data_IF_351301961107
#
_entry.id   IF_351301961107
#
_cell.length_a   1.000
_cell.length_b   1.000
_cell.length_c   1.000
_cell.angle_alpha   90.00
_cell.angle_beta   90.00
_cell.angle_gamma   90.00
#
_symmetry.space_group_name_H-M   'P 1'
#
loop_
_entity.id
_entity.type
_entity.pdbx_description
1 polymer ?
#
# COMPACT_ATOMS: atom_id res chain seq x y z
N UNK A 1 7.13 14.42 7.25
CA UNK A 1 6.71 12.98 7.38
C UNK A 1 6.58 12.95 8.47
N UNK A 2 5.73 12.85 9.61
CA UNK A 2 5.81 12.01 10.65
C UNK A 2 6.42 10.94 10.38
N UNK A 3 7.61 9.84 11.05
CA UNK A 3 7.59 9.32 11.11
C UNK A 3 6.85 7.99 11.20
N UNK A 4 6.28 7.17 10.20
CA UNK A 4 5.44 6.03 10.19
C UNK A 4 5.16 5.01 11.77
N UNK A 5 4.35 5.07 12.51
CA UNK A 5 4.11 4.47 13.77
C UNK A 5 4.34 2.86 13.85
N UNK A 6 5.59 2.75 13.99
CA UNK A 6 6.07 1.45 14.01
C UNK A 6 5.44 0.80 14.83
N UNK A 7 4.73 -0.17 14.56
CA UNK A 7 4.76 -1.39 15.16
C UNK A 7 5.18 -2.98 15.18
N UNK A 8 4.90 -3.61 16.28
CA UNK A 8 5.54 -4.68 16.50
C UNK A 8 4.44 -5.89 16.44
N UNK A 9 4.06 -7.01 15.76
CA UNK A 9 3.41 -7.92 16.27
C UNK A 9 4.03 -9.13 16.70
N UNK A 10 4.28 -9.22 18.15
CA UNK A 10 4.60 -9.82 19.35
C UNK A 10 3.64 -11.52 19.49
N UNK A 11 4.14 -12.21 18.44
CA UNK A 11 3.27 -13.23 17.86
C UNK A 11 4.56 -14.76 17.51
N UNK A 12 4.13 -15.50 18.05
CA UNK A 12 4.86 -17.02 18.36
C UNK A 12 4.57 -17.53 16.66
N UNK A 13 3.80 -16.79 15.76
CA UNK A 13 3.75 -17.34 14.26
C UNK A 13 4.51 -15.92 13.06
N UNK A 14 5.19 -14.96 14.05
CA UNK A 14 5.77 -14.13 13.15
C UNK A 14 7.26 -13.81 13.88
N UNK A 15 8.33 -14.14 12.65
CA UNK A 15 9.77 -13.53 13.07
C UNK A 15 10.07 -12.82 12.50
N UNK A 16 11.04 -11.78 13.19
CA UNK A 16 11.45 -10.23 12.78
C UNK A 16 13.01 -10.58 12.53
N UNK A 17 13.12 -10.93 11.34
CA UNK A 17 14.96 -11.13 10.78
C UNK A 17 15.22 -10.11 10.33
N UNK A 18 16.59 -9.83 10.01
CA UNK A 18 17.71 -8.71 9.61
C UNK A 18 16.85 -8.52 8.11
N UNK A 19 16.41 -9.05 6.98
CA UNK A 19 16.46 -8.86 5.93
C UNK A 19 15.25 -9.27 5.60
N UNK A 20 14.29 -9.92 6.09
CA UNK A 20 12.98 -10.57 5.96
C UNK A 20 12.20 -10.61 7.37
N UNK A 21 10.61 -10.21 7.01
CA UNK A 21 9.60 -10.87 7.97
C UNK A 21 9.00 -12.01 7.58
N UNK A 22 8.94 -13.23 8.58
CA UNK A 22 8.28 -14.49 7.96
C UNK A 22 7.28 -14.77 8.96
N UNK A 23 6.12 -15.19 8.57
CA UNK A 23 5.13 -14.87 9.07
C UNK A 23 4.13 -16.46 8.82
N UNK A 24 3.85 -17.33 9.46
CA UNK A 24 2.72 -17.90 9.14
C UNK A 24 1.33 -17.99 9.01
N UNK A 25 1.16 -18.74 8.22
CA UNK A 25 -0.48 -17.82 8.20
C UNK A 25 -1.31 -19.23 7.70
N UNK A 26 -2.26 -20.10 8.66
CA UNK A 26 -3.38 -20.86 8.33
C UNK A 26 -4.76 -20.42 7.40
N UNK A 27 -4.32 -20.82 6.08
CA UNK A 27 -5.58 -20.52 5.71
C UNK A 27 -6.50 -21.44 5.07
N UNK A 28 -7.80 -21.02 6.66
CA UNK A 28 -9.00 -21.78 6.11
C UNK A 28 -9.93 -21.32 5.27
N UNK A 29 -10.60 -22.42 4.44
CA UNK A 29 -11.04 -22.23 3.58
C UNK A 29 -12.13 -23.30 3.63
N UNK A 30 -13.69 -24.00 2.54
CA UNK A 30 -14.12 -24.71 2.21
C UNK A 30 -14.38 -25.05 1.32
N UNK A 31 -14.27 -26.53 0.81
CA UNK A 31 -14.90 -27.01 -0.70
C UNK A 31 -16.16 -27.45 -0.78
N UNK A 32 -16.94 -27.84 -1.41
CA UNK A 32 -18.25 -28.26 -1.64
C UNK A 32 -18.34 -28.99 -2.79
N UNK A 33 -19.44 -29.91 -2.77
CA UNK A 33 -19.42 -31.14 -3.36
C UNK A 33 -20.53 -31.14 -3.60
N UNK A 34 -21.35 -31.64 -4.30
CA UNK A 34 -22.60 -32.16 -4.85
C UNK A 34 -22.55 -33.90 -5.07
N UNK A 35 -23.61 -34.56 -4.31
CA UNK A 35 -23.84 -36.00 -4.41
C UNK A 35 -25.10 -35.57 -4.28
N UNK A 36 -25.94 -36.51 -4.91
CA UNK A 36 -27.05 -37.07 -4.69
C UNK A 36 -28.06 -35.85 -5.09
N UNK A 37 -27.93 -34.64 -5.54
CA UNK A 37 -28.82 -33.64 -4.72
C UNK A 37 -28.28 -32.57 -3.56
N UNK A 38 -27.58 -33.30 -2.76
CA UNK A 38 -27.05 -32.80 -1.35
C UNK A 38 -25.81 -31.62 -1.31
N UNK A 39 -25.65 -31.10 -1.02
CA UNK A 39 -24.50 -30.21 -0.91
C UNK A 39 -23.67 -31.15 0.41
N UNK A 40 -22.35 -31.37 0.00
CA UNK A 40 -21.90 -31.50 1.18
C UNK A 40 -20.65 -30.37 1.39
N UNK A 41 -20.40 -29.82 2.66
CA UNK A 41 -19.22 -28.85 2.72
C UNK A 41 -18.16 -29.28 3.54
N UNK A 42 -17.08 -29.49 2.91
CA UNK A 42 -16.22 -29.73 3.57
C UNK A 42 -15.12 -28.77 4.08
N UNK A 43 -15.04 -28.24 5.52
CA UNK A 43 -13.86 -27.86 5.74
C UNK A 43 -12.37 -28.18 5.43
N UNK A 44 -11.44 -26.84 5.12
CA UNK A 44 -10.18 -27.50 4.48
C UNK A 44 -9.41 -26.58 5.14
N UNK A 45 -8.17 -26.43 5.22
CA UNK A 45 -6.34 -25.63 6.17
C UNK A 45 -5.65 -26.08 4.97
N UNK A 46 -5.01 -24.78 4.60
CA UNK A 46 -3.74 -25.05 4.15
C UNK A 46 -2.86 -23.82 4.90
N UNK A 47 -1.71 -24.69 5.36
CA UNK A 47 -0.66 -23.75 6.24
C UNK A 47 0.34 -22.93 5.24
N UNK A 48 0.64 -21.93 5.58
CA UNK A 48 1.54 -20.80 4.74
C UNK A 48 2.49 -20.07 4.91
N UNK A 49 3.72 -20.08 4.87
CA UNK A 49 4.60 -19.54 5.13
C UNK A 49 5.45 -18.02 4.45
N UNK A 50 4.94 -16.76 4.29
CA UNK A 50 4.84 -15.68 3.94
C UNK A 50 6.30 -14.94 4.12
N UNK A 51 6.96 -15.00 3.35
CA UNK A 51 8.20 -14.04 3.89
C UNK A 51 8.73 -13.19 3.09
N UNK A 52 8.26 -11.86 3.56
CA UNK A 52 8.38 -10.36 3.09
C UNK A 52 9.57 -9.81 3.57
N UNK A 53 9.81 -8.96 2.50
CA UNK A 53 11.23 -8.23 2.55
C UNK A 53 11.35 -7.37 2.87
N UNK A 54 12.43 -6.91 4.33
CA UNK A 54 12.32 -5.86 4.80
C UNK A 54 12.98 -4.43 3.88
N UNK A 55 13.93 -4.77 2.86
CA UNK A 55 14.60 -3.87 2.29
C UNK A 55 13.19 -3.44 1.35
N UNK A 56 13.23 -2.46 1.41
CA UNK A 56 12.36 -0.95 0.19
C UNK A 56 12.95 -0.81 -1.12
N UNK A 57 12.86 -1.45 -2.03
CA UNK A 57 14.00 -1.07 -3.39
C UNK A 57 13.64 0.07 -3.69
N UNK A 58 14.44 0.90 -4.69
CA UNK A 58 14.50 1.62 -5.62
C UNK A 58 13.31 1.22 -6.34
N UNK A 59 12.77 2.08 -6.90
CA UNK A 59 11.57 1.79 -7.76
C UNK A 59 11.51 2.94 -8.94
N UNK A 60 11.52 2.06 -10.22
CA UNK A 60 11.49 3.08 -11.80
C UNK A 60 10.00 3.05 -11.94
N UNK A 61 9.26 3.75 -12.58
CA UNK A 61 7.98 3.65 -13.45
C UNK A 61 8.05 4.43 -14.92
N UNK A 62 7.61 2.90 -15.66
CA UNK A 62 7.67 3.44 -16.98
C UNK A 62 6.08 3.15 -17.23
N UNK A 63 5.58 4.21 -17.89
CA UNK A 63 4.34 4.70 -18.35
C UNK A 63 4.18 4.45 -20.06
N UNK A 64 3.50 4.01 -20.14
CA UNK A 64 3.05 4.25 -21.58
C UNK A 64 1.50 4.95 -21.76
N UNK A 65 1.32 6.09 -22.69
CA UNK A 65 0.49 6.95 -22.36
C UNK A 65 0.85 7.98 -21.81
N UNK A 66 2.39 8.53 -21.15
CA UNK A 66 3.22 9.00 -20.28
C UNK A 66 2.38 10.62 -20.30
N UNK A 67 2.70 11.12 -21.88
CA UNK A 67 1.65 12.30 -22.00
C UNK A 67 0.66 12.56 -21.77
N UNK A 68 -0.47 11.38 -21.22
CA UNK A 68 -1.48 11.46 -21.03
C UNK A 68 -2.50 12.10 -19.97
N UNK A 69 -3.37 12.75 -19.49
CA UNK A 69 -3.78 13.12 -18.56
C UNK A 69 -3.74 12.44 -17.01
N UNK A 70 -3.71 10.92 -17.12
CA UNK A 70 -3.28 10.18 -15.91
C UNK A 70 -1.95 9.88 -15.53
N UNK A 71 -0.78 9.95 -16.71
CA UNK A 71 0.54 10.20 -16.90
C UNK A 71 1.17 11.15 -16.49
N UNK A 72 0.78 12.52 -17.08
CA UNK A 72 1.35 13.98 -16.34
C UNK A 72 0.60 13.83 -15.10
N UNK A 73 -0.44 13.95 -14.88
CA UNK A 73 -1.08 13.91 -13.38
C UNK A 73 -0.50 13.30 -12.55
N UNK A 74 -0.02 11.84 -12.83
CA UNK A 74 0.28 11.29 -11.43
C UNK A 74 1.96 11.23 -11.21
N UNK A 75 2.44 12.12 -12.70
CA UNK A 75 4.01 12.89 -12.77
C UNK A 75 4.03 13.98 -11.35
N UNK A 76 3.20 15.37 -12.01
CA UNK A 76 2.61 16.45 -11.35
C UNK A 76 2.65 15.82 -10.05
N UNK A 77 1.89 14.92 -9.74
CA UNK A 77 1.66 14.82 -8.22
C UNK A 77 2.37 14.54 -7.42
N UNK A 78 3.44 13.49 -7.96
CA UNK A 78 5.06 13.26 -7.07
C UNK A 78 5.59 14.21 -7.26
N UNK A 79 5.49 15.10 -8.13
CA UNK A 79 6.75 15.77 -7.69
C UNK A 79 6.58 17.33 -6.77
N UNK A 80 4.76 17.75 -6.96
CA UNK A 80 4.42 18.53 -6.04
C UNK A 80 4.82 17.87 -4.56
N UNK A 81 4.50 16.90 -4.01
CA UNK A 81 4.17 16.05 -3.07
C UNK A 81 5.94 16.29 -2.66
N UNK A 82 7.08 15.74 -3.42
CA UNK A 82 8.10 15.70 -3.30
C UNK A 82 8.60 17.09 -3.38
N UNK A 83 8.48 17.98 -3.71
CA UNK A 83 9.31 19.56 -3.46
C UNK A 83 8.02 20.39 -2.65
N UNK A 84 7.18 19.51 -1.82
CA UNK A 84 6.37 20.43 -0.86
C UNK A 84 5.60 21.68 -1.30
N UNK A 85 4.96 21.70 -3.00
CA UNK A 85 4.35 22.42 -3.18
C UNK A 85 3.26 23.42 -2.72
N UNK A 86 3.28 24.36 -2.71
CA UNK A 86 1.35 24.99 -2.14
C UNK A 86 1.15 26.16 -3.38
N UNK A 87 -0.31 26.09 -3.31
CA UNK A 87 -0.80 27.40 -3.87
C UNK A 87 -2.21 27.89 -3.38
N UNK A 88 -2.01 29.29 -3.98
CA UNK A 88 -3.55 30.13 -3.68
C UNK A 88 -4.48 29.76 -4.49
N UNK A 89 -5.81 29.82 -3.90
CA UNK A 89 -7.16 29.34 -4.37
C UNK A 89 -7.97 30.22 -4.09
N UNK A 90 -9.26 30.32 -4.35
CA UNK A 90 -10.41 31.30 -4.06
C UNK A 90 -10.76 30.87 -2.72
N UNK A 91 -10.23 29.50 -1.91
CA UNK A 91 -11.06 28.93 -0.46
C UNK A 91 -9.61 29.00 0.21
N UNK A 92 -8.77 29.54 -0.20
CA UNK A 92 -7.04 29.84 0.42
C UNK A 92 -6.14 28.99 -0.25
N UNK A 93 -5.28 28.92 0.69
CA UNK A 93 -3.74 28.15 0.06
C UNK A 93 -4.31 26.63 0.18
N UNK A 94 -3.30 25.99 -0.54
CA UNK A 94 -3.43 23.76 -1.02
C UNK A 94 -2.39 23.62 -0.67
N UNK A 95 -2.11 22.73 -0.14
CA UNK A 95 -0.80 21.60 -0.17
C UNK A 95 -0.89 20.60 -0.70
N UNK A 96 0.24 20.16 -1.64
CA UNK A 96 -0.27 18.68 -2.45
C UNK A 96 -0.05 17.67 -1.02
N UNK A 97 -0.26 17.14 -1.61
CA UNK A 97 -1.18 15.92 -0.65
C UNK A 97 -0.98 14.65 -1.96
N UNK A 98 -1.85 13.15 -1.28
CA UNK A 98 -1.87 11.87 -2.18
C UNK A 98 -3.08 11.88 -1.37
N UNK A 99 -4.70 12.72 -1.45
CA UNK A 99 -5.82 12.13 -0.59
C UNK A 99 -6.30 11.48 -1.96
N UNK A 100 -6.95 9.87 -1.81
CA UNK A 100 -7.49 9.48 -2.58
C UNK A 100 -6.73 8.54 -2.97
N UNK A 101 -5.37 8.31 -2.50
CA UNK A 101 -4.14 6.80 -2.71
C UNK A 101 -4.94 6.34 -0.87
N UNK A 102 -5.62 5.09 -1.16
CA UNK A 102 -5.09 3.92 -0.36
C UNK A 102 -4.18 4.13 0.16
N UNK A 103 -3.31 4.33 -0.03
CA UNK A 103 -1.99 3.51 0.52
C UNK A 103 -1.11 4.60 1.19
N UNK A 104 -1.53 5.43 0.77
CA UNK A 104 -1.06 6.95 1.74
C UNK A 104 -1.89 7.73 2.93
N UNK A 105 -3.24 7.07 2.28
CA UNK A 105 -4.21 8.55 3.06
C UNK A 105 -5.12 7.00 3.73
N UNK A 106 -5.15 6.18 3.61
CA UNK A 106 -6.22 4.77 3.97
C UNK A 106 -5.50 4.29 5.29
N UNK A 107 -6.40 4.06 6.50
CA UNK A 107 -6.13 3.91 7.67
C UNK A 107 -6.49 2.03 7.89
N UNK A 108 -5.84 1.61 8.76
CA UNK A 108 -6.27 -0.19 9.43
C UNK A 108 -6.39 0.26 10.31
N UNK A 109 -7.40 -0.50 11.24
CA UNK A 109 -7.97 -1.14 12.38
C UNK A 109 -6.40 -2.10 13.09
N UNK A 110 -6.15 -2.09 14.05
CA UNK A 110 -5.16 -2.81 14.71
C UNK A 110 -6.06 -3.86 15.63
N UNK A 111 -6.67 -3.62 15.96
CA UNK A 111 -8.30 -3.82 17.20
C UNK A 111 -8.06 -2.60 18.35
N UNK A 112 -8.34 -3.29 19.48
CA UNK A 112 -8.60 -2.52 20.87
C UNK A 112 -7.96 -1.92 21.28
N UNK A 113 -7.23 -1.27 22.48
CA UNK A 113 -6.24 -0.96 23.30
C UNK A 113 -7.08 -1.62 24.35
N UNK A 114 -6.52 -1.35 25.34
CA UNK A 114 -6.45 -2.00 26.85
C UNK A 114 -8.26 -1.00 27.57
N UNK A 115 -8.12 0.35 27.05
CA UNK A 115 -9.57 1.21 27.39
C UNK A 115 -10.27 0.45 26.40
N UNK A 116 -10.25 -0.25 25.42
CA UNK A 116 -11.23 -0.62 24.82
C UNK A 116 -11.12 0.58 23.52
N UNK A 117 -10.26 1.14 23.33
CA UNK A 117 -10.57 1.85 21.79
C UNK A 117 -9.71 1.71 20.98
N UNK A 118 -10.19 1.81 19.58
CA UNK A 118 -9.84 1.46 18.55
C UNK A 118 -8.72 1.99 17.96
N UNK A 119 -7.31 1.41 18.05
CA UNK A 119 -6.29 1.80 17.24
C UNK A 119 -6.04 1.54 15.91
N UNK A 120 -5.66 3.16 15.09
CA UNK A 120 -5.64 2.22 13.86
C UNK A 120 -4.37 3.09 13.44
N UNK A 121 -3.69 2.46 12.45
CA UNK A 121 -2.19 3.14 12.02
C UNK A 121 -2.17 3.30 10.52
N UNK A 122 -1.68 4.24 9.90
CA UNK A 122 -1.57 4.60 8.16
C UNK A 122 -1.54 2.81 7.46
N UNK A 123 -2.24 2.95 6.58
CA UNK A 123 -2.17 1.81 5.73
C UNK A 123 -0.53 1.08 5.38
N UNK A 124 0.08 2.25 5.05
CA UNK A 124 1.45 2.11 4.30
C UNK A 124 2.35 1.70 5.69
N UNK A 125 2.12 1.75 6.96
CA UNK A 125 2.53 1.13 7.93
C UNK A 125 2.83 -0.03 8.40
N UNK A 126 2.04 -1.02 7.62
CA UNK A 126 1.63 -2.22 8.41
C UNK A 126 2.50 -3.23 7.53
N UNK A 127 3.71 -3.18 6.11
CA UNK A 127 4.42 -3.60 5.56
C UNK A 127 5.60 -2.33 5.56
N UNK A 128 6.71 -2.80 5.05
CA UNK A 128 7.57 -2.14 3.54
C UNK A 128 7.16 -1.99 3.07
N UNK A 129 6.98 -1.03 2.47
CA UNK A 129 6.38 0.09 0.95
C UNK A 129 7.16 1.11 0.28
N UNK A 130 7.43 1.40 -1.03
CA UNK A 130 8.01 2.22 -1.75
C UNK A 130 7.01 3.36 -1.20
N UNK A 131 7.67 4.76 -0.95
CA UNK A 131 6.94 6.11 -0.80
C UNK A 131 6.85 6.49 -2.05
N UNK A 132 5.50 7.07 -2.23
CA UNK A 132 5.46 7.84 -3.81
C UNK A 132 6.23 8.95 -3.99
N UNK A 133 7.21 9.36 -3.80
CA UNK A 133 8.18 10.70 -3.42
C UNK A 133 9.43 9.64 -3.82
N UNK A 134 9.47 8.85 -3.65
CA UNK A 134 10.50 7.83 -4.33
C UNK A 134 10.30 7.49 -5.48
N UNK A 135 9.75 7.33 -6.45
CA UNK A 135 9.02 7.11 -7.38
C UNK A 135 10.40 7.53 -8.60
N UNK A 136 11.19 7.31 -9.16
CA UNK A 136 11.59 7.52 -10.95
C UNK A 136 10.71 7.51 -11.82
N UNK A 137 10.26 8.58 -12.84
CA UNK A 137 9.09 8.32 -13.77
C UNK A 137 9.76 8.28 -14.99
N UNK A 138 9.69 7.43 -16.16
CA UNK A 138 9.86 7.89 -17.55
C UNK A 138 8.86 6.92 -18.16
N UNK A 139 9.04 7.01 -19.68
CA UNK A 139 7.52 6.56 -20.33
C UNK A 139 7.63 6.78 -21.48
N UNK A 140 6.38 6.20 -22.50
CA UNK A 140 6.23 6.79 -23.91
C UNK A 140 4.92 7.48 -24.14
N UNK A 141 5.12 7.78 -24.99
CA UNK A 141 3.49 8.27 -25.63
C UNK A 141 3.68 8.53 -27.02
N UNK A 142 2.16 8.67 -28.04
CA UNK A 142 2.58 8.64 -29.41
C UNK A 142 2.86 10.39 -29.54
N UNK A 143 2.75 11.10 -29.12
CA UNK A 143 2.81 12.22 -28.64
C UNK A 143 4.64 12.90 -28.55
N UNK A 144 5.05 13.56 -29.19
CA UNK A 144 5.99 14.45 -28.91
C UNK A 144 6.18 15.52 -27.77
N UNK A 145 5.00 15.94 -27.31
CA UNK A 145 5.03 17.04 -26.43
C UNK A 145 5.28 16.35 -25.20
N UNK A 146 6.08 17.69 -24.76
CA UNK A 146 6.62 17.02 -23.01
C UNK A 146 5.41 17.17 -21.91
N UNK A 147 5.76 16.86 -20.92
CA UNK A 147 4.39 16.89 -19.96
C UNK A 147 4.48 18.58 -19.76
N UNK A 148 4.78 19.43 -20.03
CA UNK A 148 4.86 20.60 -19.81
C UNK A 148 4.34 22.05 -20.77
#
# INVERSE_FOLDING_TARGET
MEAAAQFFVESPDVVYGPEAIEAQYEYRTTRVSREGGVLKVHPTSTRFTFRTARQVPRLGVMLVGWGGNNGSTLTAAVLANRLRLSWPTRSGRKEANYYGSLTQAGTVSLGLDAEGQEVFVPFSALLPMVAPNDLVFDGWDISSLNLA
#
